data_IF_346875630426
#
_entry.id   IF_346875630426
#
_cell.length_a   1.000
_cell.length_b   1.000
_cell.length_c   1.000
_cell.angle_alpha   90.00
_cell.angle_beta   90.00
_cell.angle_gamma   90.00
#
_symmetry.space_group_name_H-M   'P 1'
#
loop_
_entity.id
_entity.type
_entity.pdbx_description
1 polymer ?
#
# COMPACT_ATOMS: atom_id res chain seq x y z
N UNK A 1 5.49 13.82 -9.62
CA UNK A 1 4.25 12.67 -9.59
C UNK A 1 2.74 13.50 -8.70
N UNK A 2 1.70 13.72 -9.57
CA UNK A 2 0.68 14.70 -9.39
C UNK A 2 -0.21 13.34 -8.26
N UNK A 3 -0.80 14.14 -7.23
CA UNK A 3 -1.37 14.35 -6.26
C UNK A 3 -2.85 13.62 -6.72
N UNK A 4 -3.89 12.89 -7.18
CA UNK A 4 -5.21 12.44 -7.59
C UNK A 4 -6.14 13.40 -6.33
N UNK A 5 -7.31 14.10 -7.01
CA UNK A 5 -8.39 13.90 -6.19
C UNK A 5 -9.38 12.80 -5.89
N UNK A 6 -9.85 12.38 -4.76
CA UNK A 6 -10.11 11.00 -4.56
C UNK A 6 -11.14 11.44 -3.70
N UNK A 7 -12.51 11.25 -4.11
CA UNK A 7 -13.44 10.97 -3.38
C UNK A 7 -13.75 9.83 -2.40
N UNK A 8 -13.63 10.66 -1.15
CA UNK A 8 -12.85 9.59 0.07
C UNK A 8 -14.31 8.61 0.84
N UNK A 9 -15.64 8.63 0.38
CA UNK A 9 -16.41 7.72 0.56
C UNK A 9 -16.62 6.88 -0.67
N UNK A 10 -16.52 7.29 -2.21
CA UNK A 10 -16.08 5.99 -2.76
C UNK A 10 -15.04 5.17 -3.01
N UNK A 11 -13.49 5.74 -2.15
CA UNK A 11 -12.22 5.31 -2.07
C UNK A 11 -12.65 3.86 -0.42
N UNK A 12 -13.54 4.30 0.22
CA UNK A 12 -13.85 3.62 1.56
C UNK A 12 -14.47 2.50 1.15
N UNK A 13 -15.71 3.00 0.39
CA UNK A 13 -16.65 1.54 -0.29
C UNK A 13 -16.08 0.79 -1.45
N UNK A 14 -14.69 1.42 -2.35
CA UNK A 14 -14.04 0.35 -2.48
C UNK A 14 -13.46 -0.27 -2.27
N UNK A 15 -12.83 0.25 -1.33
CA UNK A 15 -11.62 -0.66 -0.25
C UNK A 15 -12.03 -1.41 0.45
N UNK A 16 -13.44 -1.83 0.66
CA UNK A 16 -14.11 -2.06 1.46
C UNK A 16 -14.60 -2.89 1.01
N UNK A 17 -14.89 -3.21 0.21
CA UNK A 17 -15.50 -4.40 -1.41
C UNK A 17 -14.22 -5.30 -1.72
N UNK A 18 -13.34 -4.66 -1.87
CA UNK A 18 -12.18 -5.09 -2.53
C UNK A 18 -11.30 -6.08 -1.53
N UNK A 19 -11.72 -5.63 -0.49
CA UNK A 19 -10.82 -6.38 1.08
C UNK A 19 -11.39 -7.62 0.68
N UNK A 20 -13.17 -7.38 1.10
CA UNK A 20 -14.27 -8.29 1.70
C UNK A 20 -14.17 -9.00 0.24
N UNK A 21 -14.22 -9.00 -0.84
CA UNK A 21 -14.12 -9.79 -1.90
C UNK A 21 -13.23 -10.57 -2.27
N UNK A 22 -11.58 -10.13 -1.64
CA UNK A 22 -10.70 -10.91 -1.60
C UNK A 22 -10.35 -12.24 -0.55
N UNK A 23 -11.26 -11.33 0.55
CA UNK A 23 -10.58 -12.37 1.81
C UNK A 23 -11.98 -13.62 1.30
N UNK A 24 -13.13 -13.20 0.97
CA UNK A 24 -13.75 -14.13 0.58
C UNK A 24 -13.40 -15.47 -0.89
N UNK A 25 -12.90 -14.96 -1.59
CA UNK A 25 -12.36 -15.42 -2.62
C UNK A 25 -11.63 -16.60 -2.43
N UNK A 26 -10.09 -15.48 -1.68
CA UNK A 26 -9.02 -16.51 -0.95
C UNK A 26 -9.94 -18.00 -0.14
N UNK A 27 -10.50 -17.27 0.90
CA UNK A 27 -10.72 -18.86 1.58
C UNK A 27 -11.79 -19.64 0.71
N UNK A 28 -12.55 -19.32 0.33
CA UNK A 28 -13.26 -20.37 -1.31
C UNK A 28 -12.19 -21.10 -1.97
N UNK A 29 -11.33 -20.26 -2.63
CA UNK A 29 -10.26 -20.90 -3.75
C UNK A 29 -9.27 -22.00 -2.99
N UNK A 30 -8.94 -21.31 -1.68
CA UNK A 30 -7.87 -21.98 -0.46
C UNK A 30 -8.19 -23.58 -0.54
N UNK A 31 -9.94 -23.75 0.31
CA UNK A 31 -10.64 -24.72 0.21
C UNK A 31 -10.66 -26.00 -1.12
N UNK A 32 -10.91 -25.27 -2.00
CA UNK A 32 -11.22 -25.73 -3.36
C UNK A 32 -9.81 -26.14 -4.35
N UNK A 33 -8.85 -25.85 -4.16
CA UNK A 33 -7.46 -26.04 -4.35
C UNK A 33 -7.07 -26.59 -3.11
N UNK A 34 -7.13 -26.78 -1.88
CA UNK A 34 -6.69 -28.12 -1.10
C UNK A 34 -7.33 -29.27 -1.69
N UNK A 35 -8.61 -29.24 -1.51
CA UNK A 35 -9.49 -30.67 -1.81
C UNK A 35 -8.83 -31.00 -3.01
N UNK A 36 -9.12 -30.59 -4.00
CA UNK A 36 -8.38 -31.50 -5.48
C UNK A 36 -7.19 -31.62 -5.27
N UNK A 37 -6.38 -30.62 -4.26
CA UNK A 37 -4.58 -31.18 -4.30
C UNK A 37 -4.52 -32.81 -3.61
N UNK A 38 -5.27 -32.71 -2.25
CA UNK A 38 -5.73 -33.46 -1.28
C UNK A 38 -6.38 -35.19 -2.43
N UNK A 39 -7.21 -34.79 -3.25
CA UNK A 39 -8.31 -35.74 -3.79
C UNK A 39 -7.20 -36.13 -5.01
N UNK A 40 -6.28 -35.74 -5.71
CA UNK A 40 -4.93 -36.45 -6.76
C UNK A 40 -3.88 -37.05 -5.97
N UNK A 41 -3.36 -36.31 -4.83
CA UNK A 41 -2.02 -36.73 -4.39
C UNK A 41 -2.12 -36.51 -2.75
N UNK A 42 -3.55 -36.59 -2.46
CA UNK A 42 -3.16 -36.57 -0.56
C UNK A 42 -3.45 -38.72 -0.81
N UNK A 43 -2.91 -38.67 0.60
CA UNK A 43 -2.87 -39.58 1.35
C UNK A 43 -4.62 -39.99 1.77
N UNK A 44 -5.17 -41.34 1.87
CA UNK A 44 -6.58 -41.81 2.27
C UNK A 44 -6.80 -41.52 3.37
N UNK A 45 -7.46 -41.27 4.38
CA UNK A 45 -7.93 -41.39 5.95
C UNK A 45 -7.94 -42.17 6.58
N UNK A 46 -6.42 -42.40 7.35
CA UNK A 46 -6.50 -43.59 8.43
C UNK A 46 -7.99 -44.15 9.09
N UNK A 47 -8.14 -45.25 9.35
CA UNK A 47 -8.84 -45.67 9.88
C UNK A 47 -8.71 -45.78 11.83
N UNK A 48 -7.53 -45.51 11.89
CA UNK A 48 -6.61 -45.43 13.13
C UNK A 48 -6.94 -43.93 14.04
N UNK A 49 -7.81 -42.83 13.06
CA UNK A 49 -7.31 -41.33 13.38
C UNK A 49 -6.12 -40.55 13.54
N UNK A 50 -4.91 -41.28 13.01
CA UNK A 50 -3.79 -40.79 12.63
C UNK A 50 -3.88 -39.70 11.57
N UNK A 51 -3.03 -38.60 11.85
CA UNK A 51 -2.56 -37.73 11.08
C UNK A 51 -2.40 -38.16 9.41
N UNK A 52 -3.28 -37.67 8.46
CA UNK A 52 -3.23 -38.11 6.92
C UNK A 52 -1.77 -37.33 6.16
N UNK A 53 -1.21 -36.65 6.91
CA UNK A 53 -0.33 -35.84 6.54
C UNK A 53 -0.44 -35.39 5.69
N UNK A 54 -1.75 -34.51 5.51
CA UNK A 54 -2.20 -33.80 3.82
C UNK A 54 -1.92 -32.49 4.27
N UNK A 55 -1.49 -31.88 5.23
CA UNK A 55 -1.34 -30.43 5.79
C UNK A 55 -0.96 -29.56 4.41
N UNK A 56 0.55 -30.35 3.91
CA UNK A 56 1.27 -29.38 2.86
C UNK A 56 0.46 -29.19 2.01
N UNK A 57 -0.35 -30.22 1.13
CA UNK A 57 -1.47 -29.56 0.27
C UNK A 57 -2.11 -28.75 0.56
N UNK A 58 -2.86 -28.87 1.44
CA UNK A 58 -3.53 -27.41 2.51
C UNK A 58 -2.97 -26.14 2.03
N UNK A 59 -1.65 -26.41 2.60
CA UNK A 59 -0.40 -24.79 2.66
C UNK A 59 -0.58 -24.75 0.69
N UNK A 60 -0.22 -25.71 0.12
CA UNK A 60 -0.45 -25.34 -1.25
C UNK A 60 -1.33 -24.72 -2.11
N UNK A 61 -2.53 -25.34 -1.24
CA UNK A 61 -3.91 -24.59 -2.02
C UNK A 61 -4.15 -23.35 -1.45
N UNK A 62 -3.78 -23.04 -0.29
CA UNK A 62 -3.35 -21.35 -0.15
C UNK A 62 -2.59 -20.23 -0.95
N UNK A 63 -1.27 -21.18 -1.39
CA UNK A 63 -0.61 -20.46 -2.06
C UNK A 63 -1.23 -20.71 -3.58
N UNK A 64 -1.72 -21.36 -4.24
CA UNK A 64 -2.37 -21.11 -5.83
C UNK A 64 -3.47 -20.01 -5.46
N UNK A 65 -4.02 -20.51 -3.92
CA UNK A 65 -5.24 -19.15 -3.98
C UNK A 65 -4.74 -17.76 -3.92
N UNK A 66 -3.66 -17.69 -2.97
CA UNK A 66 -3.45 -16.13 -3.38
C UNK A 66 -2.92 -15.73 -4.43
N UNK A 67 -1.65 -16.79 -4.95
CA UNK A 67 -1.45 -16.24 -6.58
C UNK A 67 -2.11 -16.09 -7.39
N UNK A 68 -3.67 -16.58 -8.26
CA UNK A 68 -4.52 -16.32 -8.58
C UNK A 68 -5.35 -15.14 -8.30
N UNK A 69 -5.53 -14.99 -6.72
CA UNK A 69 -6.41 -13.65 -6.19
C UNK A 69 -5.32 -12.36 -6.84
N UNK A 70 -3.82 -12.47 -6.30
CA UNK A 70 -3.85 -11.38 -6.90
C UNK A 70 -2.89 -11.26 -8.14
N UNK A 71 -3.15 -12.21 -8.59
CA UNK A 71 -3.15 -12.31 -11.09
C UNK A 71 -4.73 -11.67 -11.37
N UNK A 72 -5.84 -12.11 -10.41
CA UNK A 72 -6.89 -10.98 -10.51
C UNK A 72 -7.09 -9.18 -10.51
N UNK A 73 -6.47 -9.17 -9.29
CA UNK A 73 -6.50 -8.14 -8.93
C UNK A 73 -5.32 -7.28 -9.94
N UNK A 74 -4.45 -7.62 -9.83
CA UNK A 74 -3.04 -6.73 -10.83
C UNK A 74 -3.94 -6.75 -12.45
N UNK A 75 -4.97 -7.73 -12.86
CA UNK A 75 -5.28 -7.38 -14.27
C UNK A 75 -6.30 -6.63 -14.40
N UNK A 76 -7.07 -6.32 -13.15
CA UNK A 76 -8.45 -5.54 -12.39
C UNK A 76 -7.80 -4.21 -12.31
N UNK A 77 -6.57 -3.74 -11.92
CA UNK A 77 -5.76 -2.50 -11.56
C UNK A 77 -5.68 -1.14 -11.93
N UNK A 78 -6.67 -1.43 -13.23
CA UNK A 78 -6.89 0.02 -14.05
C UNK A 78 -8.51 0.45 -14.28
N UNK A 79 -9.01 -0.29 -13.62
CA UNK A 79 -10.86 0.12 -14.03
C UNK A 79 -11.07 0.55 -12.84
N UNK A 80 -12.07 1.43 -13.19
CA UNK A 80 -12.60 2.44 -12.36
C UNK A 80 -12.89 2.37 -11.11
N UNK A 81 -13.11 1.51 -11.01
CA UNK A 81 -13.22 0.78 -9.00
C UNK A 81 -11.98 0.70 -8.59
N UNK A 82 -11.04 0.37 -8.91
CA UNK A 82 -9.56 -0.46 -8.19
C UNK A 82 -8.70 0.60 -8.53
N UNK A 83 -8.52 1.52 -9.75
CA UNK A 83 -8.17 2.66 -9.70
C UNK A 83 -7.47 3.76 -8.65
N UNK A 84 -8.54 4.07 -8.09
CA UNK A 84 -8.09 5.15 -6.79
C UNK A 84 -7.57 4.19 -5.39
N UNK A 85 -8.02 2.75 -5.60
CA UNK A 85 -7.51 2.22 -4.15
C UNK A 85 -6.33 1.46 -4.79
N UNK A 86 -5.65 0.94 -6.18
CA UNK A 86 -4.70 1.32 -6.23
C UNK A 86 -3.61 2.54 -6.28
N UNK A 87 -4.27 3.33 -6.47
CA UNK A 87 -3.32 4.81 -6.77
C UNK A 87 -3.14 4.76 -4.93
N UNK A 88 -3.70 4.56 -4.08
CA UNK A 88 -3.18 4.72 -2.51
C UNK A 88 -3.05 3.72 -2.33
N UNK A 89 -2.64 2.48 -2.46
CA UNK A 89 -1.48 1.24 -2.64
C UNK A 89 -0.45 1.92 -2.77
N UNK A 90 0.07 2.35 -4.17
CA UNK A 90 1.17 3.14 -4.78
C UNK A 90 1.23 4.10 -3.48
N UNK A 91 0.79 4.95 -3.15
CA UNK A 91 1.68 6.02 -2.12
C UNK A 91 2.16 5.69 -1.55
N UNK A 92 1.24 4.44 -0.38
CA UNK A 92 1.69 3.88 0.72
C UNK A 92 2.56 2.74 0.53
N UNK A 93 2.65 2.42 -0.50
CA UNK A 93 4.21 1.70 -1.13
C UNK A 93 5.72 2.74 -1.20
N UNK A 94 5.60 4.00 -1.31
CA UNK A 94 5.84 5.13 -1.55
C UNK A 94 6.69 5.95 -0.59
N UNK A 95 5.36 5.73 0.74
CA UNK A 95 6.15 6.16 1.75
C UNK A 95 6.72 5.77 2.95
N UNK A 96 6.81 3.84 2.27
CA UNK A 96 7.83 3.08 2.92
C UNK A 96 9.21 3.57 2.47
N UNK A 97 9.18 3.89 1.03
CA UNK A 97 10.66 4.14 0.86
C UNK A 97 10.95 5.24 1.33
N UNK A 98 10.14 6.27 1.05
CA UNK A 98 10.75 7.82 1.79
C UNK A 98 11.11 7.24 3.31
N UNK A 99 10.04 6.70 3.99
CA UNK A 99 10.35 6.71 5.40
C UNK A 99 11.90 5.73 5.53
N UNK A 100 12.21 4.97 4.85
CA UNK A 100 13.79 4.25 5.40
C UNK A 100 15.17 5.25 5.04
N UNK A 101 14.78 6.58 4.44
CA UNK A 101 15.66 7.53 4.07
C UNK A 101 15.23 8.95 4.56
N UNK A 102 14.29 8.53 5.69
CA UNK A 102 13.84 9.77 5.97
C UNK A 102 15.18 11.03 6.93
N UNK A 103 15.66 10.00 7.45
CA UNK A 103 16.57 10.72 8.42
C UNK A 103 17.87 11.55 7.40
N UNK A 104 18.11 10.73 6.75
CA UNK A 104 18.79 11.78 5.24
C UNK A 104 18.32 12.83 4.71
N UNK A 105 17.18 12.21 4.01
CA UNK A 105 16.42 13.75 3.29
C UNK A 105 16.36 14.78 4.42
N UNK A 106 15.90 14.55 5.83
CA UNK A 106 15.92 15.66 6.87
C UNK A 106 16.73 16.03 7.19
N UNK A 107 17.92 15.53 7.21
CA UNK A 107 19.07 15.81 6.93
C UNK A 107 19.85 16.75 5.82
N UNK A 108 19.71 16.77 4.57
CA UNK A 108 19.66 17.17 3.75
C UNK A 108 19.10 18.24 3.41
N UNK A 109 17.53 18.51 3.93
CA UNK A 109 16.66 19.93 4.11
C UNK A 109 17.29 21.03 5.17
N UNK A 110 18.32 20.19 6.39
CA UNK A 110 18.98 20.97 7.30
C UNK A 110 19.57 21.86 6.42
N UNK A 111 20.42 20.98 5.34
CA UNK A 111 21.23 21.44 5.03
C UNK A 111 21.07 22.78 3.65
N UNK A 112 19.52 22.94 3.68
CA UNK A 112 19.22 23.87 2.67
C UNK A 112 19.34 23.20 1.09
N UNK A 113 19.36 22.09 0.78
CA UNK A 113 19.02 21.23 -0.25
C UNK A 113 17.65 20.64 -0.45
N UNK A 114 17.67 21.96 -2.22
CA UNK A 114 16.27 21.82 -2.77
C UNK A 114 15.66 20.39 -2.74
N UNK A 115 15.90 20.04 -3.07
CA UNK A 115 15.37 18.14 -3.42
C UNK A 115 14.99 17.76 -2.49
N UNK A 116 15.19 17.87 -1.46
CA UNK A 116 15.17 17.32 0.01
C UNK A 116 13.35 17.60 0.37
N UNK A 117 13.37 19.16 0.21
CA UNK A 117 12.40 19.99 0.47
C UNK A 117 11.10 19.54 -0.54
N UNK A 118 11.47 19.41 -2.02
CA UNK A 118 10.61 18.90 -2.78
C UNK A 118 10.09 17.14 -2.15
N UNK A 119 10.74 16.40 -1.85
CA UNK A 119 10.50 15.22 -1.30
C UNK A 119 9.77 15.24 -0.38
N UNK A 120 10.12 16.19 1.04
CA UNK A 120 9.32 16.20 2.56
C UNK A 120 7.94 16.34 2.01
N UNK A 121 8.00 17.97 0.91
CA UNK A 121 6.56 18.30 0.35
C UNK A 121 5.51 17.61 0.22
N UNK A 122 5.86 16.38 -1.00
CA UNK A 122 5.53 15.11 -1.49
C UNK A 122 5.12 14.38 -0.42
N UNK A 123 5.85 14.30 0.37
CA UNK A 123 5.81 12.93 1.82
C UNK A 123 4.68 13.30 2.39
N UNK A 124 4.79 14.91 3.26
CA UNK A 124 3.98 15.02 4.10
C UNK A 124 2.30 15.46 3.46
N UNK A 125 2.41 16.13 2.43
CA UNK A 125 1.35 16.22 1.54
C UNK A 125 0.55 14.73 0.96
N UNK A 126 1.33 13.74 0.82
CA UNK A 126 0.61 12.46 0.40
C UNK A 126 0.36 11.61 1.26
N UNK A 127 0.93 12.10 2.61
CA UNK A 127 0.64 11.36 3.98
C UNK A 127 -0.54 11.73 4.53
N UNK A 128 -1.35 13.06 4.65
CA UNK A 128 -2.19 14.11 4.86
C UNK A 128 -3.06 13.46 4.13
N UNK A 129 -3.18 13.14 2.70
CA UNK A 129 -3.94 12.89 1.84
C UNK A 129 -4.67 11.22 2.48
N UNK A 130 -3.54 10.53 2.79
CA UNK A 130 -3.76 8.82 2.55
C UNK A 130 -4.24 8.69 4.32
N UNK A 131 -3.69 9.72 5.11
CA UNK A 131 -4.43 9.63 6.85
C UNK A 131 -6.01 10.33 6.51
N UNK A 132 -6.45 11.52 5.88
CA UNK A 132 -7.88 11.66 6.08
C UNK A 132 -8.63 10.71 4.77
N UNK A 133 -8.26 9.98 3.96
CA UNK A 133 -8.81 8.98 3.34
C UNK A 133 -9.21 7.80 4.34
N UNK A 134 -7.96 7.01 4.86
CA UNK A 134 -8.29 6.33 5.95
C UNK A 134 -9.13 6.38 7.08
N UNK A 135 -9.47 7.33 7.49
CA UNK A 135 -9.70 8.36 8.77
C UNK A 135 -8.99 8.12 10.47
N UNK A 136 -7.34 8.20 9.76
CA UNK A 136 -6.35 8.41 10.55
C UNK A 136 -6.01 9.53 11.16
N UNK A 137 -7.00 10.38 12.32
CA UNK A 137 -7.11 11.71 12.92
C UNK A 137 -5.89 11.27 13.75
N UNK A 138 -5.96 10.24 14.55
CA UNK A 138 -4.76 10.45 15.57
C UNK A 138 -3.00 10.80 15.42
N UNK A 139 -2.92 10.64 13.81
CA UNK A 139 -1.12 11.10 13.52
C UNK A 139 -1.65 12.46 12.37
N UNK A 140 -2.89 12.70 12.04
CA UNK A 140 -3.47 14.04 10.83
C UNK A 140 -2.47 14.77 11.39
N UNK A 141 -3.05 15.68 12.53
CA UNK A 141 -2.55 16.66 13.22
C UNK A 141 -1.32 16.91 13.85
N UNK A 142 -0.15 15.91 13.54
CA UNK A 142 1.24 15.78 13.84
C UNK A 142 1.51 16.00 12.23
N UNK A 143 0.91 15.27 11.07
CA UNK A 143 1.41 15.01 9.42
C UNK A 143 1.18 16.78 9.30
N UNK A 144 0.02 17.65 9.62
CA UNK A 144 -0.43 18.92 9.15
C UNK A 144 0.55 19.81 10.20
N UNK A 145 1.06 19.47 11.22
CA UNK A 145 2.08 20.39 11.80
C UNK A 145 3.43 20.27 10.99
N UNK A 146 4.03 19.38 10.85
CA UNK A 146 5.11 18.93 10.43
C UNK A 146 5.30 19.52 8.42
N UNK A 147 4.23 19.55 8.44
CA UNK A 147 3.76 20.09 6.75
C UNK A 147 3.82 21.79 7.07
N UNK A 148 3.27 22.22 7.95
CA UNK A 148 3.32 23.73 8.04
C UNK A 148 4.60 24.22 8.58
N UNK A 149 5.59 23.66 9.40
CA UNK A 149 6.88 23.91 9.80
C UNK A 149 7.59 23.69 8.39
N UNK A 150 7.26 22.51 7.37
CA UNK A 150 8.08 22.82 6.10
C UNK A 150 8.18 23.46 5.20
N UNK A 151 6.49 23.86 4.89
CA UNK A 151 5.90 25.30 4.39
C UNK A 151 6.67 26.76 4.82
N UNK A 152 6.75 27.04 5.93
CA UNK A 152 7.12 28.11 6.59
C UNK A 152 8.73 28.43 6.55
N UNK A 153 9.52 26.89 6.40
CA UNK A 153 11.09 26.96 6.37
C UNK A 153 11.04 27.00 4.85
N UNK A 154 10.72 26.85 3.72
CA UNK A 154 10.66 26.81 2.31
C UNK A 154 10.54 28.07 2.53
N UNK A 155 9.40 28.79 2.78
CA UNK A 155 9.32 30.41 2.72
C UNK A 155 9.76 31.16 3.01
N UNK A 156 10.43 31.17 4.11
CA UNK A 156 11.64 32.13 4.72
C UNK A 156 12.89 31.98 3.95
N UNK A 157 13.23 30.74 3.43
CA UNK A 157 14.10 30.42 2.25
C UNK A 157 14.16 30.86 0.67
N UNK A 158 12.84 31.97 0.84
CA UNK A 158 12.50 32.26 -0.24
C UNK A 158 12.30 30.63 -1.77
N UNK A 159 12.54 29.82 -1.59
CA UNK A 159 12.12 28.60 -2.31
C UNK A 159 10.36 28.43 -3.12
N UNK A 160 10.20 28.14 -4.30
CA UNK A 160 9.27 28.03 -5.22
C UNK A 160 9.23 26.71 -5.04
N UNK A 161 8.70 25.84 -3.85
CA UNK A 161 8.57 24.35 -4.01
C UNK A 161 7.16 23.53 -3.86
N UNK A 162 6.71 22.72 -4.87
CA UNK A 162 5.60 22.24 -5.15
C UNK A 162 5.38 20.52 -4.73
N UNK A 163 4.73 19.77 -4.39
CA UNK A 163 5.02 18.44 -3.85
C UNK A 163 4.63 17.76 -5.42
N UNK A 164 4.28 18.12 -6.68
CA UNK A 164 3.89 17.90 -7.88
C UNK A 164 5.40 17.96 -8.32
N UNK A 165 6.24 18.92 -7.96
CA UNK A 165 8.18 18.74 -8.91
C UNK A 165 8.73 16.97 -8.28
N UNK A 166 7.66 16.63 -7.21
CA UNK A 166 8.31 15.33 -6.92
C UNK A 166 8.53 14.21 -8.02
N UNK A 167 9.59 13.53 -8.07
CA UNK A 167 9.85 12.14 -8.93
C UNK A 167 10.55 10.84 -8.55
N UNK A 168 9.94 9.87 -8.31
CA UNK A 168 10.91 8.52 -7.35
C UNK A 168 12.19 8.57 -7.69
N UNK A 169 12.83 8.91 -8.80
CA UNK A 169 14.07 8.93 -9.06
C UNK A 169 15.16 9.72 -8.24
N UNK A 170 14.45 11.01 -7.82
CA UNK A 170 14.63 11.60 -6.35
C UNK A 170 15.59 11.09 -5.31
N UNK A 171 14.75 10.09 -4.96
CA UNK A 171 14.84 9.02 -4.10
C UNK A 171 16.34 7.87 -4.24
N UNK A 172 16.84 7.94 -5.20
CA UNK A 172 18.28 7.43 -5.64
C UNK A 172 19.51 8.16 -5.47
N UNK A 173 18.93 9.32 -5.62
CA UNK A 173 19.60 10.47 -5.27
C UNK A 173 20.26 10.99 -4.16
N UNK A 174 19.65 10.50 -2.80
CA UNK A 174 19.56 10.80 -1.44
C UNK A 174 20.18 9.69 -0.28
#
# INVERSE_FOLDING_TARGET
>A
MQLMDIDKQTYRKNTNLVIMGFVASLAILALVFGAILIHFFGAPASASGESTGNFHLNVMGVVLALGLCSAVLNSQKQKPFLKEVYYVWQLKQLHNQIYRKLAKIKQAADNNEPKAFIILSFYFASLKQVYTLDDNTLTLATVESDLNQLNDKIAALGLTITPEQFEPQMLEQI
#
